data_IF_992338656990
#
_entry.id   IF_992338656990
#
_cell.length_a   1.000
_cell.length_b   1.000
_cell.length_c   1.000
_cell.angle_alpha   90.00
_cell.angle_beta   90.00
_cell.angle_gamma   90.00
#
_symmetry.space_group_name_H-M   'P 1'
#
loop_
_entity.id
_entity.type
_entity.pdbx_description
1 polymer ?
#
# COMPACT_ATOMS: atom_id res chain seq x y z
N UNK A 1 26.43 52.69 53.42
CA UNK A 1 26.61 50.70 52.69
C UNK A 1 25.81 49.57 52.00
N UNK A 2 25.24 49.73 50.93
CA UNK A 2 24.28 48.42 50.77
C UNK A 2 25.99 47.27 50.29
N UNK A 3 25.46 46.15 51.13
CA UNK A 3 26.05 44.75 50.41
C UNK A 3 25.36 43.75 49.98
N UNK A 4 25.36 43.79 48.58
CA UNK A 4 24.63 42.68 47.51
C UNK A 4 25.09 41.31 48.30
N UNK A 5 23.97 40.80 48.29
CA UNK A 5 24.29 39.31 48.67
C UNK A 5 24.60 38.89 46.83
N UNK A 6 25.90 38.54 46.69
CA UNK A 6 26.00 37.63 45.43
C UNK A 6 25.84 36.17 45.22
N UNK A 7 24.19 35.96 44.77
CA UNK A 7 23.46 34.57 44.37
C UNK A 7 24.26 33.84 44.09
N UNK A 8 24.40 32.08 44.37
CA UNK A 8 25.35 31.35 44.06
C UNK A 8 24.63 31.09 42.18
N UNK A 9 25.52 32.08 41.15
CA UNK A 9 25.44 31.90 40.08
C UNK A 9 25.15 30.22 39.20
N UNK A 10 25.91 29.50 40.24
CA UNK A 10 26.19 27.77 39.26
C UNK A 10 25.23 26.94 39.60
N UNK A 11 24.14 27.20 40.62
CA UNK A 11 23.30 25.83 40.65
C UNK A 11 22.38 25.73 39.95
N UNK A 12 22.54 26.81 38.58
CA UNK A 12 21.85 27.05 37.40
C UNK A 12 21.72 25.87 36.29
N UNK A 13 23.04 26.51 36.17
CA UNK A 13 24.01 25.23 35.04
C UNK A 13 23.61 23.25 35.31
N UNK A 14 23.78 23.20 36.65
CA UNK A 14 23.26 21.65 36.60
C UNK A 14 22.01 21.12 36.94
N UNK A 15 20.90 21.82 36.85
CA UNK A 15 19.37 21.94 36.92
C UNK A 15 19.10 21.68 35.26
N UNK A 16 19.78 22.36 34.42
CA UNK A 16 19.75 22.65 33.10
C UNK A 16 20.63 21.03 32.37
N UNK A 17 21.00 20.19 33.22
CA UNK A 17 21.80 19.16 32.39
C UNK A 17 20.62 17.88 33.29
N UNK A 18 20.28 18.40 34.19
CA UNK A 18 19.32 16.80 34.28
C UNK A 18 18.12 16.95 33.96
N UNK A 19 17.52 18.49 33.50
CA UNK A 19 16.24 18.12 32.95
C UNK A 19 16.28 17.57 31.19
N UNK A 20 17.81 17.61 31.09
CA UNK A 20 18.09 16.73 29.63
C UNK A 20 18.26 15.24 29.70
N UNK A 21 18.88 14.83 30.51
CA UNK A 21 19.17 13.44 30.62
C UNK A 21 17.33 12.49 31.03
N UNK A 22 16.59 13.17 31.39
CA UNK A 22 15.40 12.99 32.28
C UNK A 22 14.21 12.90 31.17
N UNK A 23 14.76 13.85 29.48
CA UNK A 23 14.11 13.91 28.06
C UNK A 23 13.62 12.43 27.93
N UNK A 24 12.86 11.59 27.49
CA UNK A 24 13.00 10.40 26.88
C UNK A 24 12.94 10.72 25.67
N UNK A 25 14.45 9.81 25.07
CA UNK A 25 14.69 10.54 23.84
C UNK A 25 13.71 10.12 23.07
N UNK A 26 12.94 11.09 22.31
CA UNK A 26 11.96 11.02 21.30
C UNK A 26 12.37 10.41 20.35
N UNK A 27 12.53 8.78 20.60
CA UNK A 27 13.03 8.41 19.35
C UNK A 27 11.27 8.06 18.62
N UNK A 28 11.48 9.16 17.57
CA UNK A 28 10.68 9.44 16.47
C UNK A 28 11.38 7.84 15.28
N UNK A 29 9.93 6.86 15.41
CA UNK A 29 10.64 5.94 14.41
C UNK A 29 11.24 6.00 13.31
N UNK A 30 12.06 5.65 12.78
CA UNK A 30 13.06 5.79 11.58
C UNK A 30 11.52 5.78 10.57
N UNK A 31 11.39 6.92 9.57
CA UNK A 31 10.64 6.73 8.51
C UNK A 31 10.74 5.37 7.74
N UNK A 32 9.33 4.33 8.16
CA UNK A 32 9.42 3.38 7.17
C UNK A 32 9.15 3.37 6.31
N UNK A 33 9.71 2.84 4.92
CA UNK A 33 9.63 3.17 3.77
C UNK A 33 8.14 2.34 3.60
N UNK A 34 7.42 3.06 3.10
CA UNK A 34 5.86 2.53 2.58
C UNK A 34 5.58 2.62 1.37
N UNK A 35 4.94 1.52 0.54
CA UNK A 35 4.90 1.86 -1.14
C UNK A 35 3.17 1.65 -0.80
N UNK A 36 2.63 2.46 -1.58
CA UNK A 36 1.20 2.53 -1.97
C UNK A 36 0.93 2.65 -2.93
N UNK A 37 -0.56 1.82 -3.05
CA UNK A 37 -0.72 1.81 -4.64
C UNK A 37 -1.34 3.10 -5.09
N UNK A 38 -1.02 3.32 -6.59
CA UNK A 38 -1.67 5.03 -6.60
C UNK A 38 -3.36 5.08 -6.56
N UNK A 39 -3.63 6.23 -6.61
CA UNK A 39 -5.10 6.48 -6.59
C UNK A 39 -5.28 6.19 -8.07
N UNK A 40 -4.77 6.38 -9.41
CA UNK A 40 -5.35 6.14 -10.75
C UNK A 40 -4.94 4.83 -10.55
N UNK A 41 -4.00 3.72 -9.94
CA UNK A 41 -4.25 2.38 -10.09
C UNK A 41 -5.60 1.79 -9.20
N UNK A 42 -5.77 2.46 -8.24
CA UNK A 42 -7.13 2.02 -7.17
C UNK A 42 -8.56 2.29 -8.30
N UNK A 43 -8.77 3.19 -9.51
CA UNK A 43 -9.68 3.68 -10.15
C UNK A 43 -9.62 2.66 -11.37
N UNK A 44 -8.51 2.56 -11.27
CA UNK A 44 -8.15 1.26 -12.39
C UNK A 44 -8.89 -0.14 -12.28
N UNK A 45 -8.39 -0.37 -10.86
CA UNK A 45 -8.73 -1.78 -10.47
C UNK A 45 -10.51 -1.50 -10.22
N UNK A 46 -11.02 -0.88 -9.96
CA UNK A 46 -12.65 -0.42 -9.78
C UNK A 46 -13.40 -1.02 -10.91
N UNK A 47 -12.90 -2.34 -11.87
CA UNK A 47 -13.51 -2.70 -13.22
C UNK A 47 -15.02 -3.51 -12.49
N UNK A 48 -15.86 -3.12 -12.24
CA UNK A 48 -16.94 -3.91 -11.44
C UNK A 48 -18.01 -3.76 -12.76
N UNK A 49 -17.73 -3.49 -13.57
CA UNK A 49 -18.68 -3.72 -14.76
C UNK A 49 -18.51 -4.78 -15.79
N UNK A 50 -16.97 -4.91 -15.97
CA UNK A 50 -16.83 -6.17 -16.54
C UNK A 50 -17.48 -7.84 -15.99
N UNK A 51 -17.69 -7.35 -14.41
CA UNK A 51 -17.86 -8.74 -13.61
C UNK A 51 -19.33 -9.71 -14.17
N UNK A 52 -20.37 -8.60 -14.25
CA UNK A 52 -21.27 -8.76 -14.88
C UNK A 52 -21.13 -9.81 -16.20
N UNK A 53 -20.72 -9.27 -17.71
CA UNK A 53 -20.48 -9.77 -18.58
C UNK A 53 -19.48 -11.31 -18.24
N UNK A 54 -18.33 -10.85 -17.31
CA UNK A 54 -17.46 -11.86 -17.39
C UNK A 54 -18.64 -13.52 -16.49
N UNK A 55 -19.58 -13.13 -15.42
CA UNK A 55 -20.35 -14.02 -15.17
C UNK A 55 -21.23 -14.61 -16.12
N UNK A 56 -21.98 -13.83 -17.00
CA UNK A 56 -22.65 -14.62 -18.05
C UNK A 56 -21.88 -15.37 -18.94
N UNK A 57 -20.81 -14.91 -19.58
CA UNK A 57 -19.66 -16.22 -20.33
C UNK A 57 -19.78 -17.08 -19.52
N UNK A 58 -19.15 -16.83 -18.21
CA UNK A 58 -19.01 -18.13 -17.80
C UNK A 58 -20.28 -19.00 -17.15
N UNK A 59 -21.21 -18.70 -17.34
CA UNK A 59 -22.55 -19.50 -16.96
C UNK A 59 -22.56 -20.49 -18.21
N UNK A 60 -22.71 -19.70 -19.51
CA UNK A 60 -22.99 -20.21 -20.74
C UNK A 60 -22.08 -21.40 -21.41
N UNK A 61 -20.96 -21.05 -20.66
CA UNK A 61 -19.85 -22.05 -20.59
C UNK A 61 -19.66 -22.86 -20.03
N UNK A 62 -20.41 -23.12 -18.74
CA UNK A 62 -20.86 -24.35 -18.12
C UNK A 62 -21.86 -25.02 -18.67
N UNK A 63 -22.99 -24.19 -19.49
CA UNK A 63 -23.84 -25.32 -19.69
C UNK A 63 -23.88 -25.77 -20.58
N UNK A 64 -22.64 -25.48 -21.57
CA UNK A 64 -22.13 -26.07 -22.83
C UNK A 64 -21.31 -27.31 -22.45
N UNK A 65 -20.69 -27.57 -21.25
CA UNK A 65 -19.64 -28.51 -20.92
C UNK A 65 -20.96 -29.46 -19.67
N UNK A 66 -21.53 -28.97 -19.66
CA UNK A 66 -22.21 -29.79 -18.71
C UNK A 66 -22.78 -30.51 -19.57
N UNK A 67 -23.80 -29.71 -21.18
CA UNK A 67 -24.65 -30.47 -21.95
C UNK A 67 -23.51 -32.07 -22.59
N UNK A 68 -22.45 -31.56 -23.00
CA UNK A 68 -21.24 -31.85 -23.47
C UNK A 68 -21.09 -31.91 -25.15
N UNK A 69 -22.05 -30.61 -25.25
CA UNK A 69 -21.23 -30.10 -26.28
C UNK A 69 -20.45 -28.80 -26.43
N UNK A 70 -19.66 -28.59 -25.65
CA UNK A 70 -18.22 -27.99 -25.09
C UNK A 70 -17.27 -28.29 -26.90
N UNK A 71 -16.76 -27.42 -27.56
CA UNK A 71 -15.84 -27.93 -28.33
C UNK A 71 -14.37 -27.04 -28.16
N UNK A 72 -13.62 -27.94 -28.01
CA UNK A 72 -12.10 -27.14 -27.91
C UNK A 72 -11.89 -26.97 -28.97
N UNK A 73 -11.79 -25.39 -29.43
CA UNK A 73 -11.47 -24.85 -30.54
C UNK A 73 -9.89 -24.22 -30.24
N UNK A 74 -8.88 -25.27 -31.03
CA UNK A 74 -7.21 -25.24 -30.45
C UNK A 74 -6.46 -23.92 -31.35
N UNK A 75 -7.02 -23.75 -32.71
CA UNK A 75 -6.83 -22.81 -33.33
C UNK A 75 -7.19 -20.78 -32.57
N UNK A 76 -8.44 -20.94 -31.87
CA UNK A 76 -8.89 -20.05 -31.19
C UNK A 76 -7.80 -19.61 -29.88
N UNK A 77 -7.49 -20.93 -29.44
CA UNK A 77 -6.23 -21.20 -28.25
C UNK A 77 -5.63 -20.45 -28.24
N UNK A 78 -4.96 -21.03 -29.77
CA UNK A 78 -3.25 -20.65 -29.60
C UNK A 78 -3.42 -18.96 -30.18
N UNK A 79 -4.33 -18.67 -31.13
CA UNK A 79 -4.43 -16.93 -31.25
C UNK A 79 -4.75 -16.05 -29.76
N UNK A 80 -5.48 -16.81 -29.21
CA UNK A 80 -5.74 -16.17 -27.81
C UNK A 80 -4.46 -15.74 -27.04
N UNK A 81 -3.70 -16.72 -26.80
CA UNK A 81 -2.12 -16.78 -26.26
C UNK A 81 -1.15 -15.94 -27.27
N UNK A 82 -1.40 -15.82 -28.63
CA UNK A 82 -0.36 -14.85 -28.98
C UNK A 82 -0.73 -13.68 -28.99
N UNK A 83 -2.10 -13.21 -28.46
CA UNK A 83 -2.87 -11.74 -28.93
C UNK A 83 -2.71 -11.38 -27.10
N UNK A 84 -2.50 -12.14 -26.18
CA UNK A 84 -2.05 -11.88 -24.71
C UNK A 84 -0.78 -11.41 -24.16
N UNK A 85 0.07 -12.10 -25.19
CA UNK A 85 1.76 -12.28 -24.90
C UNK A 85 2.83 -11.33 -26.05
N UNK A 86 2.50 -11.33 -27.36
CA UNK A 86 2.81 -11.15 -28.32
C UNK A 86 1.78 -9.36 -28.70
N UNK A 87 0.86 -8.93 -28.13
CA UNK A 87 0.01 -7.88 -28.50
C UNK A 87 -0.89 -8.09 -29.87
N UNK A 88 0.08 -9.40 -30.61
CA UNK A 88 -0.77 -9.45 -32.05
C UNK A 88 -1.80 -10.34 -32.54
#
# INVERSE_FOLDING_TARGET
MKINQIGNYNIQAYKQQQNKADQPVKGGSAPSDKVEISSRAKEMQEVSKLENDRQVKVDSLKEQVQSGNYTIQAGAIAKSLKQFYHGE
#
